data_IF_711803546750
#
_entry.id   IF_711803546750
#
_cell.length_a   1.000
_cell.length_b   1.000
_cell.length_c   1.000
_cell.angle_alpha   90.00
_cell.angle_beta   90.00
_cell.angle_gamma   90.00
#
_symmetry.space_group_name_H-M   'P 1'
#
loop_
_entity.id
_entity.type
_entity.pdbx_description
1 polymer ?
#
# COMPACT_ATOMS: atom_id res chain seq x y z
N UNK A 1 -15.26 -7.54 9.07
CA UNK A 1 -13.90 -7.76 8.44
C UNK A 1 -13.06 -8.25 9.68
N UNK A 2 -12.77 -9.96 10.14
CA UNK A 2 -12.40 -10.50 10.96
C UNK A 2 -11.72 -9.83 12.24
N UNK A 3 -11.61 -10.14 13.95
CA UNK A 3 -10.47 -9.85 14.43
C UNK A 3 -9.25 -10.36 14.94
N UNK A 4 -8.17 -10.30 15.65
CA UNK A 4 -7.11 -10.86 15.76
C UNK A 4 -7.62 -11.69 16.60
N UNK A 5 -8.69 -12.10 17.17
CA UNK A 5 -9.10 -13.44 17.65
C UNK A 5 -10.32 -13.72 17.08
N UNK A 6 -10.59 -13.40 16.47
CA UNK A 6 -12.21 -14.13 15.74
C UNK A 6 -11.67 -14.11 14.17
N UNK A 7 -12.06 -14.80 13.20
CA UNK A 7 -11.32 -15.68 12.29
C UNK A 7 -12.63 -15.18 11.16
N UNK A 8 -12.84 -14.17 10.02
CA UNK A 8 -13.25 -13.84 9.35
C UNK A 8 -13.17 -13.70 7.77
N UNK A 9 -13.14 -12.49 7.24
CA UNK A 9 -12.50 -12.99 5.61
C UNK A 9 -11.00 -12.60 5.45
N UNK A 10 -11.00 -13.61 4.16
CA UNK A 10 -9.18 -14.10 4.27
C UNK A 10 -8.62 -12.83 4.09
N UNK A 11 -6.74 -13.06 4.32
CA UNK A 11 -6.33 -11.35 3.96
C UNK A 11 -6.55 -10.47 2.94
N UNK A 12 -5.94 -11.51 1.86
CA UNK A 12 -6.53 -11.07 0.58
C UNK A 12 -7.94 -10.34 0.24
N UNK A 13 -8.90 -10.71 0.84
CA UNK A 13 -10.27 -10.21 1.07
C UNK A 13 -9.80 -8.59 2.00
N UNK A 14 -9.26 -9.16 2.86
CA UNK A 14 -8.99 -8.02 3.55
C UNK A 14 -8.19 -6.65 2.99
N UNK A 15 -7.57 -6.62 2.72
CA UNK A 15 -6.61 -5.81 1.64
C UNK A 15 -7.53 -5.22 0.59
N UNK A 16 -7.80 -6.21 -0.19
CA UNK A 16 -9.49 -5.95 -1.04
C UNK A 16 -9.88 -4.83 -0.85
N UNK A 17 -10.45 -4.85 0.92
CA UNK A 17 -11.70 -4.32 1.45
C UNK A 17 -10.89 -2.90 1.84
N UNK A 18 -9.64 -3.34 2.31
CA UNK A 18 -8.81 -1.72 2.44
C UNK A 18 -8.39 -0.86 1.17
N UNK A 19 -8.17 -1.17 0.31
CA UNK A 19 -7.51 -0.69 -1.34
C UNK A 19 -9.78 0.18 -1.37
N UNK A 20 -9.98 -0.48 -1.07
CA UNK A 20 -11.30 -0.11 -1.67
C UNK A 20 -12.24 1.05 -0.98
N UNK A 21 -11.39 0.76 0.71
CA UNK A 21 -12.17 1.73 1.37
C UNK A 21 -11.67 3.43 0.56
N UNK A 22 -10.19 3.54 0.45
CA UNK A 22 -9.62 4.32 -0.20
C UNK A 22 -10.47 5.25 -1.52
N UNK A 23 -10.34 3.99 -2.60
CA UNK A 23 -11.12 4.48 -3.41
C UNK A 23 -12.68 5.14 -3.66
N UNK A 24 -13.15 4.88 -2.26
CA UNK A 24 -14.51 5.14 -1.80
C UNK A 24 -14.37 7.02 -2.33
N UNK A 25 -13.17 7.78 -2.08
CA UNK A 25 -13.13 9.08 -2.02
C UNK A 25 -12.81 9.67 -3.72
N UNK A 26 -12.95 8.26 -4.83
CA UNK A 26 -12.92 8.28 -6.30
C UNK A 26 -10.96 9.58 -5.68
N UNK A 27 -9.80 8.70 -5.67
CA UNK A 27 -8.41 9.45 -5.86
C UNK A 27 -7.78 9.56 -7.10
N UNK A 28 -7.54 10.49 -7.65
CA UNK A 28 -6.54 11.10 -8.71
C UNK A 28 -5.06 9.94 -8.69
N UNK A 29 -4.61 10.00 -7.55
CA UNK A 29 -3.53 9.43 -6.91
C UNK A 29 -3.76 8.71 -5.36
N UNK A 30 -3.19 7.13 -6.22
CA UNK A 30 -3.01 6.20 -5.33
C UNK A 30 -1.99 5.79 -4.58
N UNK A 31 -1.75 5.82 -3.34
CA UNK A 31 -0.13 5.63 -2.86
C UNK A 31 -0.40 4.17 -1.94
N UNK A 32 0.54 3.12 -2.21
CA UNK A 32 0.00 1.52 -1.70
C UNK A 32 1.13 1.52 -0.93
N UNK A 33 1.13 1.23 0.29
CA UNK A 33 2.56 0.37 0.70
C UNK A 33 2.47 -1.05 1.13
N UNK A 34 3.64 -1.47 0.28
CA UNK A 34 3.18 -3.25 0.11
C UNK A 34 1.93 -3.91 0.14
N UNK A 35 0.68 -3.74 -0.90
CA UNK A 35 -0.04 -4.09 -1.17
C UNK A 35 -0.15 -5.25 -1.22
N UNK A 36 0.93 -6.39 -1.79
CA UNK A 36 0.95 -7.62 -1.82
C UNK A 36 1.44 -8.48 -0.67
N UNK A 37 1.90 -7.63 0.56
CA UNK A 37 2.87 -8.75 1.40
C UNK A 37 1.36 -9.27 2.20
N UNK A 38 1.79 -10.68 2.41
CA UNK A 38 0.52 -11.85 3.26
C UNK A 38 -0.20 -12.20 2.00
N UNK A 39 -0.42 -12.28 0.93
CA UNK A 39 -0.94 -12.73 -0.12
C UNK A 39 -0.54 -13.86 -1.04
N UNK A 40 -1.53 -14.52 -1.60
CA UNK A 40 -0.76 -15.56 -2.31
C UNK A 40 -0.79 -15.19 -3.36
N UNK A 41 0.04 -16.04 -4.87
CA UNK A 41 0.38 -15.65 -5.78
C UNK A 41 -0.71 -15.19 -6.64
N UNK A 42 -2.37 -15.85 -6.71
CA UNK A 42 -3.54 -15.50 -7.28
C UNK A 42 -3.85 -14.91 -6.77
N UNK A 43 -4.20 -13.84 -5.30
CA UNK A 43 -4.61 -12.94 -4.78
C UNK A 43 -3.93 -12.06 -5.64
N UNK A 44 -2.56 -11.84 -4.79
CA UNK A 44 -1.57 -10.65 -5.16
C UNK A 44 -1.78 -10.56 -6.98
N UNK A 45 -1.85 -11.09 -8.11
CA UNK A 45 -2.32 -11.34 -9.25
C UNK A 45 -3.51 -10.24 -9.44
N UNK A 46 -4.59 -10.95 -8.65
CA UNK A 46 -5.45 -10.36 -9.39
C UNK A 46 -6.16 -8.63 -8.40
N UNK A 47 -5.14 -8.47 -6.90
CA UNK A 47 -5.24 -6.95 -6.96
C UNK A 47 -4.31 -6.41 -7.57
N UNK A 48 -3.32 -6.44 -8.37
CA UNK A 48 -2.65 -5.81 -9.11
C UNK A 48 -3.51 -5.63 -10.29
N UNK A 49 -4.14 -6.79 -11.05
CA UNK A 49 -5.00 -6.60 -12.48
C UNK A 49 -6.14 -5.80 -11.74
N UNK A 50 -6.66 -5.25 -11.09
CA UNK A 50 -7.52 -4.34 -10.02
C UNK A 50 -6.73 -3.24 -10.06
N UNK A 51 -5.87 -3.03 -9.53
CA UNK A 51 -4.82 -1.48 -9.77
C UNK A 51 -4.39 -1.27 -11.03
N UNK A 52 -4.45 -2.03 -12.17
CA UNK A 52 -4.16 -1.55 -13.38
C UNK A 52 -5.02 -1.33 -14.05
N UNK A 53 -6.55 -1.70 -13.82
CA UNK A 53 -7.37 -1.09 -14.34
C UNK A 53 -8.21 0.52 -13.54
N UNK A 54 -7.53 0.39 -12.95
CA UNK A 54 -7.49 1.51 -12.32
C UNK A 54 -7.12 2.50 -12.90
N UNK A 55 -5.49 2.60 -12.90
CA UNK A 55 -4.34 3.32 -13.89
C UNK A 55 -5.29 3.36 -14.88
N UNK A 56 -5.46 2.17 -16.07
CA UNK A 56 -6.40 2.71 -17.27
C UNK A 56 -7.69 3.62 -17.22
N UNK A 57 -8.27 3.85 -15.83
CA UNK A 57 -9.01 4.53 -15.43
C UNK A 57 -8.92 6.06 -15.19
N UNK A 58 -7.22 6.10 -15.50
CA UNK A 58 -6.41 7.66 -15.18
C UNK A 58 -6.52 8.13 -13.45
N UNK A 59 -6.41 7.12 -12.80
CA UNK A 59 -5.67 6.85 -11.44
C UNK A 59 -4.33 6.88 -11.58
N UNK A 60 -3.32 7.43 -11.19
CA UNK A 60 -2.23 7.63 -10.96
C UNK A 60 -1.90 6.41 -9.84
N UNK A 61 -1.32 5.51 -10.02
CA UNK A 61 -1.08 4.57 -8.87
C UNK A 61 0.50 4.21 -8.53
N UNK A 62 0.61 4.28 -7.42
CA UNK A 62 2.45 4.53 -7.15
C UNK A 62 1.97 3.42 -5.73
N UNK A 63 3.00 2.54 -5.87
CA UNK A 63 3.01 0.70 -5.23
C UNK A 63 4.60 0.68 -4.63
N UNK A 64 4.81 0.32 -3.55
CA UNK A 64 6.05 -0.20 -2.81
C UNK A 64 5.85 -1.87 -2.96
N UNK A 65 6.49 -2.41 -3.42
CA UNK A 65 6.71 -4.22 -3.37
C UNK A 65 7.75 -4.63 -3.22
N UNK A 66 7.63 -5.46 -2.29
CA UNK A 66 9.12 -6.71 -2.16
C UNK A 66 9.00 -8.01 -2.60
N UNK A 67 9.59 -7.73 -3.58
CA UNK A 67 10.15 -9.12 -4.49
C UNK A 67 9.09 -9.45 -5.21
N UNK A 68 8.02 -8.94 -6.21
CA UNK A 68 7.19 -9.03 -7.06
C UNK A 68 7.55 -10.14 -8.24
N UNK A 69 6.81 -11.28 -8.26
CA UNK A 69 6.60 -12.18 -9.43
C UNK A 69 6.90 -11.89 -10.60
N UNK A 70 7.42 -12.77 -11.29
CA UNK A 70 7.77 -12.57 -13.02
C UNK A 70 6.47 -11.46 -13.62
N UNK A 71 5.57 -12.45 -13.25
CA UNK A 71 3.97 -12.35 -13.73
C UNK A 71 3.35 -10.93 -13.52
N UNK A 72 3.80 -10.71 -11.94
CA UNK A 72 3.08 -9.20 -11.50
C UNK A 72 4.43 -7.92 -11.88
N UNK A 73 5.20 -8.39 -12.38
CA UNK A 73 6.39 -7.21 -12.46
C UNK A 73 6.02 -7.32 -13.92
N UNK A 74 5.45 -7.72 -14.68
CA UNK A 74 5.31 -7.85 -16.45
C UNK A 74 4.15 -6.80 -16.42
N UNK A 75 2.99 -6.21 -15.47
CA UNK A 75 2.08 -6.05 -14.72
C UNK A 75 2.72 -4.39 -15.35
N UNK A 76 3.29 -3.97 -14.46
CA UNK A 76 4.01 -2.45 -14.07
C UNK A 76 4.29 -1.57 -15.57
N UNK A 77 3.99 -0.29 -15.30
CA UNK A 77 3.95 0.53 -16.20
C UNK A 77 5.86 1.02 -16.53
N UNK A 78 5.98 1.34 -15.16
CA UNK A 78 7.30 1.91 -14.58
C UNK A 78 7.65 1.30 -13.65
N UNK A 79 8.78 0.45 -13.41
CA UNK A 79 9.78 0.62 -11.82
C UNK A 79 10.92 1.77 -11.65
N UNK A 80 10.58 1.76 -10.53
CA UNK A 80 11.76 2.72 -9.50
C UNK A 80 12.36 1.89 -8.51
N UNK A 81 13.63 1.68 -9.00
CA UNK A 81 14.78 1.11 -7.87
C UNK A 81 15.40 2.09 -7.04
N UNK A 82 15.17 1.87 -5.69
CA UNK A 82 15.83 2.74 -4.68
C UNK A 82 17.32 2.01 -4.52
N UNK A 83 18.50 2.43 -4.08
CA UNK A 83 19.40 1.42 -2.96
C UNK A 83 19.74 2.49 -2.19
N UNK A 84 19.67 2.95 -0.72
CA UNK A 84 20.56 3.48 0.29
C UNK A 84 19.59 4.69 0.07
N UNK A 85 18.68 5.19 -0.29
CA UNK A 85 17.79 6.50 -0.15
C UNK A 85 18.41 7.37 -1.77
N UNK A 86 19.33 6.26 -2.59
CA UNK A 86 18.87 7.26 -3.85
C UNK A 86 18.42 6.18 -5.00
N UNK A 87 17.81 6.64 -6.20
CA UNK A 87 17.51 5.89 -7.39
C UNK A 87 18.48 5.69 -7.90
N UNK A 88 18.65 4.16 -7.92
CA UNK A 88 19.39 3.46 -9.16
C UNK A 88 18.95 3.21 -10.38
N UNK A 89 17.47 3.38 -10.26
CA UNK A 89 17.01 2.81 -11.90
C UNK A 89 15.36 3.58 -12.13
N UNK A 90 14.98 4.54 -12.88
CA UNK A 90 13.07 4.77 -12.93
C UNK A 90 12.99 5.11 -14.50
N UNK A 91 11.97 4.37 -14.48
CA UNK A 91 11.50 3.55 -16.25
C UNK A 91 10.95 2.75 -16.25
N UNK A 92 10.57 2.49 -17.70
CA UNK A 92 9.77 1.53 -17.65
C UNK A 92 10.23 0.40 -17.62
N UNK A 93 9.10 -0.39 -17.58
CA UNK A 93 9.52 -2.01 -16.51
C UNK A 93 10.15 -2.60 -18.12
N UNK A 94 10.10 -2.43 -19.92
CA UNK A 94 10.75 -3.31 -20.89
C UNK A 94 12.15 -2.69 -20.89
N UNK A 95 12.40 -1.54 -20.47
CA UNK A 95 13.69 -0.86 -20.66
C UNK A 95 14.75 -1.22 -19.66
N UNK A 96 14.05 -2.06 -18.50
CA UNK A 96 15.09 -2.00 -17.44
C UNK A 96 16.20 -3.24 -17.47
N UNK A 97 16.08 -4.22 -18.46
CA UNK A 97 17.15 -5.11 -18.71
C UNK A 97 18.19 -4.92 -19.99
N UNK A 98 17.65 -3.90 -20.30
CA UNK A 98 18.98 -3.90 -21.79
C UNK A 98 19.46 -2.18 -21.19
N UNK A 99 19.09 -1.78 -20.33
CA UNK A 99 19.59 -0.33 -19.14
C UNK A 99 20.92 -1.29 -18.15
N UNK A 100 20.22 -2.25 -17.72
CA UNK A 100 21.52 -3.45 -16.71
C UNK A 100 22.27 -4.26 -18.21
N UNK A 101 21.87 -4.13 -18.73
CA UNK A 101 22.89 -5.27 -20.02
C UNK A 101 24.16 -3.77 -20.14
N UNK A 102 23.63 -2.85 -20.65
CA UNK A 102 24.72 -1.62 -21.20
C UNK A 102 25.62 -1.48 -19.94
N UNK A 103 25.65 -1.83 -18.73
CA UNK A 103 26.15 -1.47 -17.64
C UNK A 103 27.17 -2.60 -17.35
N UNK A 104 27.13 -3.79 -17.65
CA UNK A 104 28.00 -4.91 -17.72
C UNK A 104 27.29 -5.89 -16.61
N UNK A 105 26.05 -5.92 -16.53
CA UNK A 105 25.03 -6.71 -15.79
C UNK A 105 23.80 -7.12 -16.49
N UNK A 106 24.16 -8.05 -17.53
CA UNK A 106 23.23 -8.50 -18.24
C UNK A 106 22.18 -9.50 -17.35
N UNK A 107 21.14 -9.58 -17.77
CA UNK A 107 19.77 -10.23 -17.20
C UNK A 107 20.22 -11.56 -17.67
N UNK A 108 20.02 -12.72 -17.37
CA UNK A 108 19.70 -13.85 -17.94
C UNK A 108 18.02 -14.12 -18.68
N UNK A 109 17.83 -14.40 -19.44
CA UNK A 109 16.24 -14.30 -20.31
C UNK A 109 15.61 -15.12 -19.10
N UNK A 110 15.67 -16.05 -18.34
CA UNK A 110 14.92 -16.98 -17.70
C UNK A 110 14.79 -16.70 -16.27
N UNK A 111 15.19 -15.18 -16.08
CA UNK A 111 15.08 -14.71 -14.45
C UNK A 111 14.62 -13.78 -14.54
N UNK A 112 13.89 -13.19 -13.56
CA UNK A 112 13.12 -12.53 -13.04
C UNK A 112 13.90 -10.90 -13.21
N UNK A 113 13.47 -10.06 -14.21
CA UNK A 113 14.52 -8.87 -14.52
C UNK A 113 14.48 -8.22 -12.79
N UNK A 114 13.00 -7.74 -11.98
CA UNK A 114 12.99 -7.25 -10.64
C UNK A 114 14.10 -7.78 -9.37
N UNK A 115 14.34 -8.66 -9.66
CA UNK A 115 15.39 -9.97 -8.34
C UNK A 115 16.53 -9.59 -9.46
N UNK A 116 16.68 -9.61 -10.75
CA UNK A 116 18.28 -9.44 -10.88
C UNK A 116 18.61 -7.90 -10.18
N UNK A 117 17.94 -7.12 -10.31
CA UNK A 117 18.40 -5.67 -9.86
C UNK A 117 18.51 -6.04 -8.73
N UNK A 118 17.64 -5.84 -7.63
CA UNK A 118 17.24 -6.51 -6.44
C UNK A 118 18.77 -7.30 -5.64
N UNK A 119 19.02 -8.50 -6.69
CA UNK A 119 20.41 -9.09 -6.29
C UNK A 119 21.50 -8.40 -6.40
N UNK A 120 21.94 -7.58 -7.29
CA UNK A 120 23.03 -6.79 -7.60
C UNK A 120 23.06 -6.01 -6.67
N UNK A 121 22.21 -4.86 -6.73
CA UNK A 121 22.34 -4.10 -5.77
C UNK A 121 22.88 -4.76 -4.26
N UNK A 122 22.46 -5.85 -3.77
CA UNK A 122 22.78 -6.15 -2.44
C UNK A 122 24.37 -7.14 -2.60
N UNK A 123 24.51 -7.63 -3.63
CA UNK A 123 25.46 -8.59 -4.10
C UNK A 123 26.88 -8.10 -4.55
N UNK A 124 26.67 -6.71 -4.94
CA UNK A 124 28.00 -5.82 -5.89
C UNK A 124 28.65 -5.55 -4.74
N UNK A 125 30.10 -4.81 -5.13
CA UNK A 125 30.39 -3.70 -4.50
C UNK A 125 29.80 -2.74 -3.90
N UNK A 126 29.96 -1.44 -3.10
CA UNK A 126 29.59 -0.08 -3.00
C UNK A 126 30.14 0.86 -4.43
N UNK A 127 31.52 0.58 -4.55
CA UNK A 127 31.38 1.18 -6.49
C UNK A 127 31.23 0.83 -6.93
N UNK A 128 30.95 -0.66 -7.62
CA UNK A 128 29.80 -1.05 -9.06
C UNK A 128 28.93 -0.65 -8.74
N UNK A 129 27.98 -0.45 -7.27
CA UNK A 129 26.24 0.35 -7.26
C UNK A 129 26.62 1.97 -7.73
N UNK A 130 27.96 2.25 -7.06
CA UNK A 130 27.77 3.71 -7.42
C UNK A 130 28.13 3.84 -8.89
N UNK A 131 28.28 3.09 -9.71
CA UNK A 131 28.31 3.30 -10.94
C UNK A 131 27.33 3.36 -11.80
N UNK A 132 26.65 2.41 -10.78
CA UNK A 132 25.05 2.07 -11.58
C UNK A 132 24.29 3.51 -11.56
N UNK A 133 24.53 4.11 -10.01
CA UNK A 133 23.55 5.55 -9.47
C UNK A 133 23.62 6.39 -10.34
N UNK A 134 25.28 6.60 -10.94
CA UNK A 134 25.68 7.68 -11.43
C UNK A 134 24.88 7.42 -13.04
N UNK A 135 24.92 6.41 -13.37
CA UNK A 135 24.76 6.19 -15.07
C UNK A 135 23.86 6.47 -14.91
N UNK A 136 22.58 6.15 -14.02
CA UNK A 136 21.31 6.72 -14.33
C UNK A 136 20.99 8.34 -14.11
N UNK A 137 21.94 8.98 -13.09
CA UNK A 137 21.96 10.38 -13.50
C UNK A 137 22.15 10.54 -14.85
N UNK A 138 23.21 10.35 -15.11
CA UNK A 138 24.18 10.82 -16.77
C UNK A 138 23.21 9.96 -18.23
N UNK A 139 22.17 9.09 -17.53
CA UNK A 139 21.40 8.42 -18.80
C UNK A 139 19.79 9.68 -19.14
N UNK A 140 19.57 9.26 -20.63
CA UNK A 140 18.84 9.92 -21.25
C UNK A 140 17.40 10.10 -20.23
N UNK A 141 16.78 8.56 -20.04
CA UNK A 141 16.02 9.05 -18.97
C UNK A 141 15.78 9.57 -18.50
N UNK A 142 16.70 10.02 -17.51
CA UNK A 142 16.88 10.91 -15.89
C UNK A 142 16.70 12.18 -16.74
N UNK A 143 17.31 12.47 -18.43
CA UNK A 143 16.90 14.13 -18.58
C UNK A 143 15.20 13.51 -19.07
N UNK A 144 15.05 12.88 -20.13
CA UNK A 144 13.73 12.83 -19.74
C UNK A 144 12.59 12.96 -19.11
N UNK A 145 12.88 12.13 -18.30
CA UNK A 145 12.02 12.35 -16.66
C UNK A 145 12.03 13.55 -16.34
N UNK A 146 13.31 14.42 -16.13
CA UNK A 146 13.79 16.09 -15.73
C UNK A 146 12.60 17.09 -16.72
N UNK A 147 13.04 16.50 -17.95
CA UNK A 147 11.94 17.43 -18.80
C UNK A 147 10.66 17.47 -18.52
N UNK A 148 10.43 16.20 -18.48
CA UNK A 148 8.87 15.78 -18.37
C UNK A 148 8.39 16.92 -17.12
N UNK A 149 8.82 16.34 -15.81
CA UNK A 149 9.06 17.30 -14.59
C UNK A 149 8.46 18.97 -14.52
N UNK A 150 9.32 19.04 -15.39
CA UNK A 150 9.67 20.54 -15.71
C UNK A 150 8.53 21.18 -16.50
N UNK A 151 8.05 20.67 -17.47
CA UNK A 151 7.17 20.75 -18.07
C UNK A 151 5.60 20.97 -17.60
N UNK A 152 5.52 19.44 -17.12
CA UNK A 152 4.18 19.41 -15.80
C UNK A 152 4.42 20.77 -15.18
N UNK A 153 5.06 20.62 -14.59
CA UNK A 153 5.31 22.41 -13.37
C UNK A 153 5.17 23.36 -14.22
N UNK A 154 5.52 23.91 -15.38
CA UNK A 154 4.96 24.69 -16.11
C UNK A 154 4.10 24.81 -16.68
N UNK A 155 2.83 23.49 -16.58
CA UNK A 155 1.70 24.20 -16.73
C UNK A 155 1.05 23.69 -16.10
N UNK A 156 1.29 23.29 -14.56
CA UNK A 156 0.28 23.00 -13.64
C UNK A 156 -0.28 24.83 -13.06
N UNK A 157 -1.54 25.00 -13.92
CA UNK A 157 -1.99 26.18 -13.42
C UNK A 157 -3.20 26.18 -12.68
N UNK A 158 -3.41 26.24 -11.46
CA UNK A 158 -4.73 26.00 -10.40
C UNK A 158 -3.52 25.38 -9.01
N UNK A 159 -4.26 25.56 -7.66
CA UNK A 159 -3.93 25.06 -6.66
C UNK A 159 -3.76 23.35 -7.20
N UNK A 160 -2.77 22.86 -7.01
CA UNK A 160 -1.75 21.81 -7.17
C UNK A 160 -3.03 20.30 -6.90
N UNK A 161 -3.97 20.53 -6.48
CA UNK A 161 -5.26 19.67 -6.06
C UNK A 161 -6.31 20.31 -5.96
N UNK A 162 -6.88 19.71 -6.91
CA UNK A 162 -8.53 20.33 -6.73
C UNK A 162 -8.71 19.57 -5.18
N UNK A 163 -9.85 20.68 -4.06
CA UNK A 163 -10.08 20.16 -3.24
C UNK A 163 -11.10 19.08 -3.30
N UNK A 164 -10.65 17.53 -3.68
CA UNK A 164 -11.10 16.36 -3.02
C UNK A 164 -11.17 16.42 -1.64
N UNK A 165 -11.69 17.36 -0.89
CA UNK A 165 -12.03 17.79 0.39
C UNK A 165 -13.83 16.90 0.07
N UNK A 166 -13.64 15.79 -0.43
CA UNK A 166 -15.27 15.21 0.11
C UNK A 166 -15.96 16.31 1.08
N UNK A 167 -17.02 16.71 0.38
CA UNK A 167 -17.67 17.91 1.48
C UNK A 167 -17.57 17.96 2.63
N UNK A 168 -17.10 18.41 3.86
CA UNK A 168 -16.63 17.69 4.54
C UNK A 168 -17.95 17.86 5.62
N UNK A 169 -18.10 16.21 5.86
CA UNK A 169 -18.83 16.23 6.74
C UNK A 169 -19.61 16.81 8.40
N UNK A 170 -20.15 16.84 8.32
CA UNK A 170 -20.25 18.09 9.93
C UNK A 170 -19.95 17.18 11.29
N UNK A 171 -19.47 17.75 12.39
CA UNK A 171 -19.02 17.11 13.16
C UNK A 171 -20.15 16.49 14.27
N UNK A 172 -21.00 17.12 13.54
CA UNK A 172 -22.45 15.92 14.39
C UNK A 172 -22.59 14.60 13.48
N UNK A 173 -22.98 14.97 12.38
CA UNK A 173 -22.52 13.74 11.41
C UNK A 173 -21.53 12.51 11.74
N UNK A 174 -20.36 13.04 11.77
CA UNK A 174 -19.20 12.17 12.05
C UNK A 174 -19.70 11.22 13.32
N UNK A 175 -19.86 12.48 14.00
CA UNK A 175 -20.11 11.78 15.48
C UNK A 175 -20.95 10.56 15.70
N UNK A 176 -22.25 10.80 14.86
CA UNK A 176 -23.05 9.95 14.77
C UNK A 176 -23.01 8.90 14.15
N UNK A 177 -22.11 8.91 13.10
CA UNK A 177 -21.37 8.17 12.47
C UNK A 177 -20.72 7.04 12.85
N UNK A 178 -19.85 7.36 13.60
CA UNK A 178 -18.94 7.00 14.84
C UNK A 178 -19.40 5.88 15.87
N UNK A 179 -20.71 6.81 16.68
CA UNK A 179 -21.54 6.33 17.74
C UNK A 179 -22.20 5.05 17.03
N UNK A 180 -22.74 5.10 15.72
CA UNK A 180 -23.48 3.91 15.47
C UNK A 180 -22.66 2.79 15.06
N UNK A 181 -21.54 2.91 14.62
CA UNK A 181 -20.83 2.15 13.90
C UNK A 181 -19.84 1.25 15.39
N UNK A 182 -19.62 1.91 16.55
CA UNK A 182 -19.47 1.75 17.89
C UNK A 182 -20.32 0.56 18.11
N UNK A 183 -21.70 1.31 18.61
CA UNK A 183 -22.90 0.46 19.01
C UNK A 183 -22.80 -0.58 18.13
N UNK A 184 -22.72 -1.00 17.21
CA UNK A 184 -22.93 -2.10 16.14
C UNK A 184 -21.91 -2.61 16.22
N UNK A 185 -20.77 -2.42 16.54
CA UNK A 185 -19.62 -3.31 16.65
C UNK A 185 -19.83 -4.19 18.02
N UNK A 186 -20.02 -3.09 19.48
CA UNK A 186 -20.10 -3.77 20.20
C UNK A 186 -21.23 -4.46 20.57
N UNK A 187 -22.37 -4.26 19.74
CA UNK A 187 -23.72 -5.37 20.27
C UNK A 187 -23.85 -6.38 19.04
N UNK A 188 -22.76 -6.68 18.55
CA UNK A 188 -22.43 -7.79 17.40
C UNK A 188 -21.34 -8.86 18.32
N UNK A 189 -20.59 -8.34 19.45
CA UNK A 189 -19.63 -8.50 19.87
C UNK A 189 -20.12 -9.14 21.24
N UNK A 190 -21.48 -10.12 21.45
CA UNK A 190 -22.16 -10.70 22.56
C UNK A 190 -21.14 -11.61 23.75
N UNK A 191 -19.82 -11.92 23.45
CA UNK A 191 -18.80 -12.37 24.45
C UNK A 191 -18.31 -11.48 25.11
N UNK A 192 -18.47 -9.76 24.52
CA UNK A 192 -17.79 -8.59 25.70
C UNK A 192 -18.82 -8.17 26.10
N UNK A 193 -19.86 -8.26 25.63
CA UNK A 193 -21.12 -7.41 25.98
C UNK A 193 -21.73 -7.93 27.57
N UNK A 194 -21.12 -9.92 26.90
CA UNK A 194 -21.91 -10.57 28.31
C UNK A 194 -21.10 -10.41 29.45
N UNK A 195 -19.49 -10.20 28.97
CA UNK A 195 -18.36 -10.26 30.18
C UNK A 195 -18.47 -8.83 31.27
N UNK A 196 -19.21 -7.95 29.84
CA UNK A 196 -19.14 -6.37 31.24
C UNK A 196 -20.72 -6.64 31.78
N UNK A 197 -21.66 -6.96 31.33
CA UNK A 197 -22.28 -6.98 32.43
C UNK A 197 -22.54 -8.22 33.16
N UNK A 198 -22.18 -9.44 33.36
CA UNK A 198 -21.65 -10.67 34.16
C UNK A 198 -21.14 -10.11 35.40
N UNK A 199 -19.39 -9.20 34.79
CA UNK A 199 -18.44 -8.85 35.71
C UNK A 199 -19.27 -7.88 37.03
N UNK A 200 -20.08 -6.51 36.15
CA UNK A 200 -20.35 -5.68 37.13
C UNK A 200 -22.00 -6.59 38.20
N UNK A 201 -22.61 -7.01 37.85
CA UNK A 201 -23.14 -8.40 38.23
C UNK A 201 -22.65 -8.90 39.48
N UNK A 202 -22.09 -9.39 39.18
CA UNK A 202 -20.80 -9.90 40.25
C UNK A 202 -20.35 -9.16 41.11
N UNK A 203 -19.51 -8.37 40.51
CA UNK A 203 -19.48 -7.19 41.48
C UNK A 203 -19.97 -6.28 42.43
N UNK A 204 -21.28 -6.51 41.91
CA UNK A 204 -22.58 -5.99 42.87
C UNK A 204 -23.05 -7.07 43.86
N UNK A 205 -23.34 -8.15 43.17
CA UNK A 205 -23.58 -9.30 44.43
C UNK A 205 -22.34 -9.47 45.76
N UNK A 206 -21.06 -9.61 45.03
CA UNK A 206 -19.97 -9.66 45.83
C UNK A 206 -20.03 -8.33 47.41
N UNK A 207 -20.21 -7.50 46.22
CA UNK A 207 -20.22 -6.26 47.67
C UNK A 207 -21.43 -6.09 48.55
N UNK A 208 -22.69 -6.63 48.06
CA UNK A 208 -23.87 -6.89 48.32
C UNK A 208 -23.37 -7.84 49.57
N UNK A 209 -22.70 -9.32 49.64
CA UNK A 209 -22.64 -10.06 50.40
C UNK A 209 -21.61 -9.52 51.56
N UNK A 210 -20.86 -8.76 50.81
CA UNK A 210 -19.31 -8.45 51.93
C UNK A 210 -20.05 -7.18 53.19
N UNK A 211 -21.09 -6.59 52.66
CA UNK A 211 -21.51 -5.61 53.37
C UNK A 211 -22.90 -6.28 54.15
N UNK A 212 -23.61 -7.04 53.79
CA UNK A 212 -24.40 -7.54 54.13
C UNK A 212 -24.75 -8.53 55.56
N UNK A 213 -23.29 -8.56 56.04
CA UNK A 213 -22.50 -9.02 57.48
C UNK A 213 -22.43 -7.86 58.73
N UNK A 214 -22.74 -6.71 57.80
CA UNK A 214 -22.16 -5.52 59.08
C UNK A 214 -22.78 -4.79 58.97
N UNK A 215 -24.01 -4.64 59.26
CA UNK A 215 -25.39 -4.37 59.81
C UNK A 215 -25.87 -4.88 61.12
#
# INVERSE_FOLDING_TARGET
VGSALVKGISGGERKRTSVGIELITNPRVLFLDEPLSGLDSYAAYTLVAALKKLAAAGVLVFCSVHQPSSEIFDMFDDAVFLHDGRVAYHGPVSELPGHFEKLGFPCKPSFNPADHVMFLMQKESAEAVGRVKERWLAGALHGELLGSIEDARAHASGPAWGRGRAAGVGPCSELAVLMRREVRGTLRNRGVLGARFGMSLFLGALYAWLFAGSA
#
